data_IF_814524974665
#
_entry.id   IF_814524974665
#
_cell.length_a   1.000
_cell.length_b   1.000
_cell.length_c   1.000
_cell.angle_alpha   90.00
_cell.angle_beta   90.00
_cell.angle_gamma   90.00
#
_symmetry.space_group_name_H-M   'P 1'
#
loop_
_entity.id
_entity.type
_entity.pdbx_description
1 polymer ?
#
# COMPACT_ATOMS: atom_id res chain seq x y z
N UNK A 1 -47.91 4.08 -48.05
CA UNK A 1 -48.28 5.61 -47.89
C UNK A 1 -47.11 6.97 -46.96
N UNK A 2 -46.53 7.54 -47.99
CA UNK A 2 -45.54 8.36 -47.64
C UNK A 2 -46.08 9.41 -46.60
N UNK A 3 -45.53 10.24 -46.09
CA UNK A 3 -45.70 11.67 -45.46
C UNK A 3 -44.45 12.21 -44.79
N UNK A 4 -43.62 12.70 -45.71
CA UNK A 4 -42.39 14.11 -45.48
C UNK A 4 -43.02 15.01 -44.75
N UNK A 5 -42.51 15.63 -44.11
CA UNK A 5 -42.81 17.10 -43.32
C UNK A 5 -41.40 17.69 -43.18
N UNK A 6 -41.62 19.63 -43.03
CA UNK A 6 -40.38 19.91 -43.45
C UNK A 6 -39.33 20.59 -42.53
N UNK A 7 -38.15 20.88 -43.34
CA UNK A 7 -37.18 21.23 -42.01
C UNK A 7 -37.27 22.57 -42.11
N UNK A 8 -37.53 23.52 -41.39
CA UNK A 8 -37.55 25.22 -41.03
C UNK A 8 -35.89 25.37 -40.69
N UNK A 9 -35.11 25.96 -41.25
CA UNK A 9 -34.10 26.88 -40.94
C UNK A 9 -34.02 28.17 -40.69
N UNK A 10 -33.42 28.04 -39.14
CA UNK A 10 -33.75 29.93 -38.71
C UNK A 10 -32.40 30.41 -38.67
N UNK A 11 -32.21 31.38 -39.52
CA UNK A 11 -31.24 31.77 -39.76
C UNK A 11 -31.26 33.54 -38.32
N UNK A 12 -30.15 33.53 -37.63
CA UNK A 12 -30.11 34.86 -36.73
C UNK A 12 -28.77 35.53 -36.28
N UNK A 13 -28.83 36.11 -37.15
CA UNK A 13 -28.15 37.71 -37.39
C UNK A 13 -27.09 37.76 -35.65
N UNK A 14 -25.45 38.12 -36.29
CA UNK A 14 -24.50 38.36 -35.84
C UNK A 14 -24.79 39.87 -35.00
N UNK A 15 -24.18 39.92 -33.85
CA UNK A 15 -23.97 41.63 -33.59
C UNK A 15 -22.63 41.77 -32.73
N UNK A 16 -22.29 42.55 -33.73
CA UNK A 16 -20.46 42.81 -33.65
C UNK A 16 -20.85 44.31 -32.22
N UNK A 17 -20.32 44.14 -31.15
CA UNK A 17 -20.40 45.76 -30.61
C UNK A 17 -18.42 45.05 -30.06
N UNK A 18 -18.00 46.41 -30.58
CA UNK A 18 -16.85 46.93 -30.47
C UNK A 18 -16.30 48.10 -29.47
N UNK A 19 -16.07 47.61 -28.18
CA UNK A 19 -15.40 48.75 -27.35
C UNK A 19 -14.20 48.66 -26.90
N UNK A 20 -13.75 49.74 -27.40
CA UNK A 20 -11.94 49.98 -26.76
C UNK A 20 -12.16 50.40 -25.37
N UNK A 21 -10.32 50.13 -25.08
CA UNK A 21 -10.30 50.66 -23.36
C UNK A 21 -10.64 51.09 -22.74
N UNK A 22 -9.16 49.97 -21.80
CA UNK A 22 -8.79 50.49 -21.04
C UNK A 22 -7.23 50.10 -21.14
N UNK A 23 -5.92 50.30 -20.57
CA UNK A 23 -4.92 50.02 -20.86
C UNK A 23 -4.29 50.04 -19.00
N UNK A 24 -4.29 48.87 -18.47
CA UNK A 24 -4.32 48.86 -17.28
C UNK A 24 -3.48 47.62 -17.09
N UNK A 25 -1.93 48.30 -17.03
CA UNK A 25 -0.79 47.30 -16.66
C UNK A 25 -0.69 46.72 -14.97
N UNK A 26 -1.24 45.70 -14.91
CA UNK A 26 -1.90 45.13 -13.34
C UNK A 26 -1.09 43.29 -13.91
N UNK A 27 0.54 43.09 -13.61
CA UNK A 27 1.30 41.77 -13.30
C UNK A 27 0.21 41.17 -12.33
N UNK A 28 -0.94 40.60 -12.10
CA UNK A 28 -1.30 39.47 -11.28
C UNK A 28 -1.11 38.51 -12.01
N UNK A 29 0.59 38.45 -10.91
CA UNK A 29 1.24 36.74 -10.86
C UNK A 29 0.01 36.15 -10.16
N UNK A 30 -1.10 35.41 -10.54
CA UNK A 30 -1.83 34.96 -9.33
C UNK A 30 -0.77 33.20 -9.25
N UNK A 31 -0.15 33.15 -8.42
CA UNK A 31 0.73 31.54 -7.82
C UNK A 31 -1.25 31.27 -7.37
N UNK A 32 -1.61 30.64 -8.52
CA UNK A 32 -2.28 29.48 -8.40
C UNK A 32 -1.54 28.45 -7.76
N UNK A 33 -1.78 28.70 -6.19
CA UNK A 33 -1.33 27.80 -5.40
C UNK A 33 -1.94 26.17 -5.50
N UNK A 34 -2.09 25.51 -6.79
CA UNK A 34 -2.37 24.15 -7.10
C UNK A 34 -1.27 23.23 -6.10
N UNK A 35 -2.09 22.87 -4.89
CA UNK A 35 -1.17 21.61 -4.12
C UNK A 35 -0.38 20.57 -4.60
N UNK A 36 0.52 20.28 -4.70
CA UNK A 36 1.21 19.06 -5.66
C UNK A 36 0.72 18.13 -4.66
N UNK A 37 0.49 17.03 -5.30
CA UNK A 37 -0.07 16.00 -4.62
C UNK A 37 1.47 14.51 -5.19
N UNK A 38 1.65 14.07 -4.14
CA UNK A 38 2.78 12.78 -3.95
C UNK A 38 2.02 12.09 -4.18
N UNK A 39 1.64 10.99 -4.99
CA UNK A 39 0.83 9.33 -4.83
C UNK A 39 2.13 8.54 -4.41
N UNK A 40 1.80 7.80 -3.39
CA UNK A 40 2.18 6.72 -2.77
C UNK A 40 1.77 5.31 -2.71
N UNK A 41 2.31 4.55 -3.58
CA UNK A 41 1.72 2.97 -3.42
C UNK A 41 2.38 2.20 -2.35
N UNK A 42 1.75 1.47 -1.21
CA UNK A 42 2.60 0.86 -0.46
C UNK A 42 2.04 -0.32 -0.02
N UNK A 43 2.65 -1.50 0.49
CA UNK A 43 2.06 -2.29 0.79
C UNK A 43 1.10 -2.30 1.94
N UNK A 44 0.09 -2.93 2.39
CA UNK A 44 -0.98 -3.14 3.55
C UNK A 44 -0.54 -2.87 4.51
N UNK A 45 0.70 -3.45 5.47
CA UNK A 45 1.05 -3.75 6.37
C UNK A 45 2.05 -2.39 6.63
N UNK A 46 2.17 -1.31 5.86
CA UNK A 46 2.63 -0.09 6.06
C UNK A 46 1.83 0.92 6.62
N UNK A 47 0.70 1.06 6.32
CA UNK A 47 -0.42 1.71 6.68
C UNK A 47 0.02 2.53 7.93
N UNK A 48 0.18 2.16 8.89
CA UNK A 48 0.37 3.27 10.31
C UNK A 48 1.74 4.04 10.08
N UNK A 49 2.46 3.47 9.65
CA UNK A 49 4.15 3.74 9.73
C UNK A 49 4.05 5.10 8.31
N UNK A 50 3.49 4.72 7.52
CA UNK A 50 3.29 5.38 6.26
C UNK A 50 2.06 6.43 6.20
N UNK A 51 1.23 6.77 6.91
CA UNK A 51 0.70 7.61 7.43
C UNK A 51 0.99 8.69 8.35
N UNK A 52 1.99 8.03 9.34
CA UNK A 52 2.51 9.06 9.81
C UNK A 52 3.90 9.66 9.22
N UNK A 53 4.56 9.15 8.55
CA UNK A 53 5.46 9.48 7.40
C UNK A 53 5.13 10.78 6.38
N UNK A 54 4.02 10.14 5.99
CA UNK A 54 3.11 11.32 5.34
C UNK A 54 2.97 12.93 5.85
N UNK A 55 2.20 12.45 7.26
CA UNK A 55 1.90 13.34 8.17
C UNK A 55 3.15 14.52 8.17
N UNK A 56 4.56 14.15 9.10
CA UNK A 56 5.46 14.71 8.83
C UNK A 56 6.27 15.50 7.24
N UNK A 57 5.85 14.39 6.19
CA UNK A 57 6.73 15.28 4.49
C UNK A 57 6.02 16.34 4.40
N UNK A 58 4.54 16.55 4.61
CA UNK A 58 3.31 17.58 4.60
C UNK A 58 3.76 18.85 5.39
N UNK A 59 4.02 17.88 6.55
CA UNK A 59 4.90 19.33 7.64
C UNK A 59 5.78 20.27 7.35
N UNK A 60 7.01 19.47 6.21
CA UNK A 60 7.93 19.86 6.36
C UNK A 60 8.08 20.69 4.57
N UNK A 61 6.73 20.35 3.92
CA UNK A 61 6.61 20.85 2.32
C UNK A 61 5.46 21.42 2.37
N UNK A 62 4.69 22.83 2.77
CA UNK A 62 3.52 23.48 2.64
C UNK A 62 3.47 23.66 1.31
N UNK A 63 1.86 23.31 1.45
CA UNK A 63 0.84 23.33 -0.26
C UNK A 63 1.42 21.96 -1.04
N UNK A 64 2.03 20.93 0.00
CA UNK A 64 1.98 19.31 -0.76
C UNK A 64 1.12 18.45 0.46
N UNK A 65 0.64 17.43 -0.58
CA UNK A 65 -0.38 16.46 -0.10
C UNK A 65 0.29 15.31 -0.40
N UNK A 66 0.19 14.14 0.33
CA UNK A 66 0.74 12.75 0.31
C UNK A 66 -0.64 11.86 0.11
N UNK A 67 -0.83 11.38 -1.09
CA UNK A 67 -2.07 10.06 -1.32
C UNK A 67 -1.26 8.73 -1.53
N UNK A 68 -1.62 8.22 -0.23
CA UNK A 68 -1.60 6.70 -0.26
C UNK A 68 -2.50 5.76 -0.95
N UNK A 69 -1.90 4.69 -1.79
CA UNK A 69 -2.89 3.82 -1.69
C UNK A 69 -2.31 2.64 -1.30
N UNK A 70 -2.79 1.91 -0.17
CA UNK A 70 -2.34 0.76 0.35
C UNK A 70 -2.73 -0.38 0.00
N UNK A 71 -1.90 -1.72 -0.39
CA UNK A 71 -2.71 -2.87 -0.57
C UNK A 71 -1.92 -3.58 -0.52
N UNK A 72 -2.60 -5.11 -0.88
CA UNK A 72 -1.46 -5.86 -1.39
C UNK A 72 -0.61 -5.31 -2.40
N UNK A 73 1.18 -5.78 -2.20
CA UNK A 73 2.01 -5.22 -3.25
C UNK A 73 1.77 -6.03 -4.86
N UNK A 74 1.60 -7.13 -4.87
CA UNK A 74 1.42 -7.67 -6.22
C UNK A 74 0.13 -7.38 -7.17
N UNK A 75 -0.93 -6.48 -6.46
CA UNK A 75 -1.92 -5.51 -7.01
C UNK A 75 -1.61 -4.69 -7.01
N UNK A 76 -0.94 -3.64 -6.39
CA UNK A 76 0.10 -2.68 -6.80
C UNK A 76 0.92 -2.52 -7.69
N UNK A 77 1.70 -3.74 -7.84
CA UNK A 77 2.64 -3.58 -8.73
C UNK A 77 2.18 -3.66 -10.07
N UNK A 78 1.14 -4.64 -9.96
CA UNK A 78 0.45 -4.72 -11.71
C UNK A 78 0.00 -3.06 -12.19
N UNK A 79 -0.74 -2.18 -11.16
CA UNK A 79 -1.06 -0.97 -11.68
C UNK A 79 -0.30 -0.17 -12.12
N UNK A 80 1.05 -0.58 -11.89
CA UNK A 80 2.16 0.51 -11.69
C UNK A 80 2.64 0.11 -13.47
N UNK A 81 3.08 -1.41 -13.57
CA UNK A 81 3.10 -1.62 -14.84
C UNK A 81 1.71 -1.60 -15.96
N UNK A 82 0.57 -1.24 -15.66
CA UNK A 82 -0.28 -0.88 -16.61
C UNK A 82 -0.53 1.22 -16.41
N UNK A 83 0.44 1.30 -16.05
CA UNK A 83 0.17 2.83 -16.50
C UNK A 83 -0.19 3.82 -15.00
N UNK A 84 -0.93 2.97 -14.11
CA UNK A 84 -0.69 4.24 -13.15
C UNK A 84 -0.05 5.30 -12.63
N UNK A 85 -0.52 6.35 -12.66
CA UNK A 85 0.22 7.77 -12.33
C UNK A 85 0.65 7.69 -10.89
N UNK A 86 2.29 7.07 -10.37
CA UNK A 86 2.53 7.26 -9.05
C UNK A 86 3.99 7.46 -8.84
N UNK A 87 4.49 7.91 -7.90
CA UNK A 87 5.79 8.58 -7.57
C UNK A 87 6.50 7.54 -7.08
N UNK A 88 5.97 7.09 -6.12
CA UNK A 88 6.52 5.83 -4.67
C UNK A 88 6.42 4.62 -5.00
N UNK A 89 6.83 3.41 -4.92
CA UNK A 89 6.15 2.18 -4.44
C UNK A 89 7.13 1.72 -3.29
N UNK A 90 6.34 1.40 -2.58
CA UNK A 90 6.98 0.25 -1.42
C UNK A 90 6.45 -0.56 -1.02
N UNK A 91 7.24 -2.11 -1.72
CA UNK A 91 6.62 -3.54 -1.60
C UNK A 91 6.78 -4.12 -0.46
N UNK A 92 6.05 -5.24 -0.07
CA UNK A 92 6.48 -6.02 1.35
C UNK A 92 7.34 -7.49 0.89
N UNK A 93 7.79 -7.62 -0.35
CA UNK A 93 9.01 -8.31 -1.17
C UNK A 93 9.50 -7.97 -2.29
N UNK A 94 11.36 -8.05 -1.98
CA UNK A 94 11.77 -8.24 -3.01
C UNK A 94 11.12 -9.16 -4.56
N UNK A 95 10.34 -9.57 -4.73
CA UNK A 95 10.15 -10.58 -5.46
C UNK A 95 9.23 -9.52 -6.58
N UNK A 96 8.13 -9.02 -5.46
CA UNK A 96 6.93 -8.27 -5.80
C UNK A 96 7.65 -6.89 -6.99
N UNK A 97 8.30 -6.31 -6.15
CA UNK A 97 9.14 -5.05 -6.32
C UNK A 97 10.20 -5.13 -8.18
N UNK A 98 10.67 -6.12 -8.12
CA UNK A 98 11.13 -7.05 -9.33
C UNK A 98 10.48 -6.98 -10.45
N UNK A 99 8.86 -7.13 -10.41
CA UNK A 99 7.94 -6.75 -11.23
C UNK A 99 7.79 -5.51 -11.67
N UNK A 100 8.01 -4.49 -10.72
CA UNK A 100 7.84 -3.25 -11.64
C UNK A 100 9.40 -2.42 -12.07
N UNK A 101 10.71 -3.67 -11.39
CA UNK A 101 12.12 -3.45 -12.32
C UNK A 101 11.90 -4.02 -13.88
N UNK A 102 11.56 -4.66 -13.35
CA UNK A 102 12.05 -6.08 -14.92
C UNK A 102 10.75 -5.47 -16.28
N UNK A 103 9.63 -4.89 -16.00
CA UNK A 103 8.89 -3.75 -16.55
C UNK A 103 9.79 -2.71 -17.18
N UNK A 104 10.63 -2.11 -16.42
CA UNK A 104 10.93 -0.79 -16.82
C UNK A 104 10.55 0.49 -15.69
N UNK A 105 9.59 0.42 -14.89
CA UNK A 105 8.78 1.21 -14.53
C UNK A 105 9.46 1.49 -13.29
N UNK A 106 10.60 0.85 -12.72
CA UNK A 106 11.17 1.68 -11.28
C UNK A 106 12.47 2.55 -11.61
N UNK A 107 12.62 3.78 -11.17
CA UNK A 107 13.33 5.18 -11.54
C UNK A 107 14.92 4.85 -10.78
N UNK A 108 15.96 3.66 -11.12
CA UNK A 108 16.68 3.32 -10.53
C UNK A 108 16.96 1.75 -9.70
N UNK A 109 18.01 1.40 -8.72
CA UNK A 109 18.07 0.54 -8.13
C UNK A 109 17.10 0.41 -6.82
N UNK A 110 16.07 -0.30 -6.52
CA UNK A 110 14.95 -0.33 -5.22
C UNK A 110 16.37 -0.76 -4.20
N UNK A 111 15.52 0.22 -2.81
CA UNK A 111 16.49 0.06 -1.79
C UNK A 111 15.76 -0.44 -0.60
N UNK A 112 16.17 -1.56 -0.07
CA UNK A 112 15.43 -2.30 1.00
C UNK A 112 15.69 -1.64 2.14
N UNK A 113 14.25 -0.83 2.54
CA UNK A 113 14.40 0.10 3.72
C UNK A 113 14.11 -0.73 5.50
N UNK A 114 13.30 -1.98 5.51
CA UNK A 114 13.10 -2.47 6.51
C UNK A 114 12.65 -4.08 6.07
N UNK A 115 12.37 -4.80 7.38
CA UNK A 115 12.23 -6.34 7.15
C UNK A 115 10.52 -6.41 8.52
N UNK A 116 10.16 -6.98 7.74
CA UNK A 116 9.25 -8.26 8.90
C UNK A 116 8.71 -9.53 8.98
N UNK A 117 8.25 -9.91 10.09
CA UNK A 117 8.19 -11.63 10.15
C UNK A 117 6.89 -11.80 10.41
N UNK A 118 6.59 -12.31 9.91
CA UNK A 118 5.15 -13.26 10.48
C UNK A 118 5.30 -13.60 11.81
N UNK A 119 3.58 -13.60 12.06
CA UNK A 119 3.26 -13.83 13.60
C UNK A 119 1.81 -14.45 13.28
N UNK A 120 1.19 -15.51 14.27
CA UNK A 120 0.41 -16.25 14.21
C UNK A 120 -0.76 -14.74 15.09
N UNK A 121 -2.02 -14.43 14.22
CA UNK A 121 -2.79 -13.29 15.58
C UNK A 121 -3.92 -14.41 15.56
N UNK A 122 -4.20 -14.27 16.56
CA UNK A 122 -5.44 -14.86 17.22
C UNK A 122 -6.49 -13.78 17.97
N UNK A 123 -7.83 -13.97 17.78
CA UNK A 123 -8.66 -13.18 18.07
C UNK A 123 -8.01 -12.54 20.22
N UNK A 124 -8.21 -11.93 20.86
CA UNK A 124 -7.56 -11.10 22.30
C UNK A 124 -8.22 -12.50 23.43
N UNK A 125 -9.23 -13.03 23.09
CA UNK A 125 -9.73 -14.27 23.61
C UNK A 125 -9.50 -15.67 23.50
N UNK A 126 -8.92 -15.46 22.32
CA UNK A 126 -8.55 -17.39 21.62
C UNK A 126 -9.50 -17.90 21.83
N UNK A 127 -10.33 -18.25 21.28
CA UNK A 127 -11.70 -18.73 21.19
C UNK A 127 -11.04 -20.36 20.57
N UNK A 128 -10.00 -20.06 19.76
CA UNK A 128 -9.24 -21.65 18.77
C UNK A 128 -8.16 -22.10 20.31
N UNK A 129 -8.00 -21.21 20.90
CA UNK A 129 -7.23 -21.72 22.01
C UNK A 129 -5.90 -22.57 21.13
N UNK A 130 -4.84 -21.29 20.52
CA UNK A 130 -4.09 -21.63 19.52
C UNK A 130 -2.63 -21.41 20.10
N UNK A 131 -2.03 -22.03 20.56
CA UNK A 131 -0.59 -22.39 20.99
C UNK A 131 0.60 -21.92 20.20
N UNK A 132 0.52 -22.47 19.12
CA UNK A 132 1.47 -22.62 18.10
C UNK A 132 1.01 -22.67 16.72
N UNK A 133 2.49 -22.60 15.79
CA UNK A 133 2.23 -23.03 14.18
C UNK A 133 1.26 -24.54 14.11
N UNK A 134 1.61 -25.38 15.05
CA UNK A 134 0.64 -26.85 14.76
C UNK A 134 -0.18 -26.88 14.96
N UNK A 135 -0.99 -26.28 15.84
CA UNK A 135 -2.49 -25.84 16.03
C UNK A 135 -2.97 -25.41 14.77
N UNK A 136 -2.43 -24.36 13.68
CA UNK A 136 -3.29 -24.38 12.46
C UNK A 136 -3.79 -25.38 11.75
N UNK A 137 -3.38 -26.77 12.16
CA UNK A 137 -3.83 -28.19 11.24
C UNK A 137 -4.77 -29.15 11.81
N UNK A 138 -5.18 -27.93 13.04
CA UNK A 138 -6.02 -28.57 13.78
C UNK A 138 -7.63 -28.55 12.96
N UNK A 139 -8.45 -29.78 13.11
CA UNK A 139 -9.82 -29.49 12.40
C UNK A 139 -10.67 -28.81 12.97
N UNK A 140 -11.13 -28.03 12.41
CA UNK A 140 -12.55 -27.32 12.67
C UNK A 140 -11.89 -25.93 12.95
N UNK A 141 -10.73 -25.71 13.27
CA UNK A 141 -10.15 -23.96 13.16
C UNK A 141 -10.72 -23.46 12.07
N UNK A 142 -10.52 -22.33 11.96
CA UNK A 142 -11.47 -21.35 11.37
C UNK A 142 -9.93 -20.61 10.74
N UNK A 143 -8.88 -20.95 9.89
CA UNK A 143 -7.75 -20.25 9.47
C UNK A 143 -7.83 -19.43 8.58
N UNK A 144 -7.26 -18.15 8.47
CA UNK A 144 -7.33 -17.14 7.20
C UNK A 144 -5.65 -16.83 6.72
N UNK A 145 -5.40 -17.09 5.61
CA UNK A 145 -4.29 -16.59 4.83
C UNK A 145 -4.11 -16.20 3.85
N UNK A 146 -3.27 -15.39 3.21
CA UNK A 146 -3.03 -14.54 2.00
C UNK A 146 -3.02 -15.73 1.11
N UNK A 147 -3.29 -15.21 0.04
CA UNK A 147 -2.86 -16.00 -1.18
C UNK A 147 -1.24 -16.01 -1.65
N UNK A 148 -0.63 -17.04 -1.91
CA UNK A 148 0.34 -17.26 -2.28
C UNK A 148 0.96 -16.30 -3.13
N UNK A 149 0.15 -16.23 -4.01
CA UNK A 149 0.86 -15.14 -4.74
C UNK A 149 1.02 -13.25 -4.13
N UNK A 150 0.70 -13.54 -2.97
CA UNK A 150 1.67 -11.91 -2.52
C UNK A 150 2.19 -11.92 -1.33
N UNK A 151 2.86 -11.06 -0.89
CA UNK A 151 3.93 -11.44 -0.89
C UNK A 151 3.91 -12.27 1.07
N UNK A 152 2.72 -11.68 1.96
CA UNK A 152 2.50 -12.21 3.35
C UNK A 152 2.16 -13.85 2.91
N UNK A 153 1.31 -14.07 2.09
CA UNK A 153 1.26 -15.81 1.42
C UNK A 153 2.38 -16.48 1.09
N UNK A 154 2.81 -15.87 0.27
CA UNK A 154 4.40 -16.70 -0.18
C UNK A 154 5.44 -16.83 1.06
N UNK A 155 5.39 -15.76 2.26
CA UNK A 155 6.10 -15.96 3.43
C UNK A 155 5.43 -17.11 4.22
N UNK A 156 3.70 -17.05 4.47
CA UNK A 156 3.43 -18.15 4.93
C UNK A 156 3.33 -19.40 4.60
N UNK A 157 3.50 -19.58 3.28
CA UNK A 157 3.69 -20.81 2.59
C UNK A 157 5.32 -21.38 3.15
N UNK A 158 6.10 -20.23 2.97
CA UNK A 158 7.13 -20.74 3.39
C UNK A 158 7.59 -21.23 4.86
N UNK A 159 7.23 -20.81 5.57
CA UNK A 159 7.00 -20.65 7.10
C UNK A 159 6.72 -22.18 7.03
N UNK A 160 5.21 -22.33 6.96
CA UNK A 160 4.13 -23.40 6.83
C UNK A 160 5.25 -24.83 6.45
N UNK A 161 5.79 -24.67 5.43
CA UNK A 161 6.53 -25.57 4.66
C UNK A 161 7.50 -25.76 5.76
N UNK A 162 8.79 -24.68 6.52
CA UNK A 162 9.47 -25.23 7.42
C UNK A 162 9.12 -25.39 8.35
N UNK A 163 7.77 -25.46 9.12
CA UNK A 163 6.89 -26.26 9.65
C UNK A 163 6.76 -27.72 9.86
N UNK A 164 6.21 -28.04 8.31
CA UNK A 164 5.79 -29.55 8.10
C UNK A 164 4.83 -29.34 8.42
N UNK A 165 4.01 -28.30 8.33
CA UNK A 165 2.21 -27.92 8.79
C UNK A 165 1.30 -27.53 7.56
N UNK A 166 0.61 -28.20 7.43
CA UNK A 166 -0.41 -28.36 6.17
C UNK A 166 -2.03 -27.72 6.87
N UNK A 167 -2.14 -26.59 5.97
CA UNK A 167 -3.03 -25.57 6.49
C UNK A 167 -4.36 -25.68 5.53
N UNK A 168 -5.51 -26.46 6.14
CA UNK A 168 -6.85 -25.64 4.95
C UNK A 168 -7.15 -24.38 5.65
N UNK A 169 -7.24 -23.55 4.79
CA UNK A 169 -7.27 -22.06 5.00
C UNK A 169 -8.97 -22.19 4.62
N UNK A 170 -9.65 -21.60 5.34
CA UNK A 170 -11.41 -21.22 5.23
C UNK A 170 -11.16 -19.84 4.30
N UNK A 171 -10.44 -19.34 3.82
CA UNK A 171 -10.39 -18.03 2.91
C UNK A 171 -9.23 -17.60 2.28
N UNK A 172 -8.66 -16.98 1.18
CA UNK A 172 -7.04 -16.39 1.04
C UNK A 172 -7.53 -15.11 0.41
N UNK A 173 -6.82 -13.91 1.23
CA UNK A 173 -6.92 -12.83 0.97
C UNK A 173 -5.66 -12.04 -0.07
N UNK A 174 -6.42 -11.25 -0.35
CA UNK A 174 -5.40 -10.51 -1.50
C UNK A 174 -4.46 -9.58 -0.76
N UNK A 175 -4.75 -9.43 0.69
CA UNK A 175 -3.40 -8.51 1.77
C UNK A 175 -3.38 -8.80 2.95
N UNK A 176 -2.63 -8.63 3.78
CA UNK A 176 -2.33 -9.02 5.31
C UNK A 176 -3.49 -8.11 6.12
N UNK A 177 -3.52 -6.77 5.91
CA UNK A 177 -4.63 -6.35 6.35
C UNK A 177 -6.18 -7.44 6.15
N UNK A 178 -6.56 -7.56 5.05
CA UNK A 178 -8.00 -8.17 5.20
C UNK A 178 -7.97 -9.54 6.26
N UNK A 179 -6.93 -10.06 5.88
CA UNK A 179 -6.39 -11.61 7.30
C UNK A 179 -6.60 -10.81 8.66
N UNK A 180 -6.25 -9.52 9.08
CA UNK A 180 -6.02 -9.09 10.07
C UNK A 180 -7.42 -8.65 10.47
N UNK A 181 -8.67 -8.51 9.79
CA UNK A 181 -9.49 -7.95 9.87
C UNK A 181 -10.65 -9.10 10.11
N UNK A 182 -10.47 -10.01 9.54
CA UNK A 182 -11.07 -11.08 9.42
C UNK A 182 -10.85 -11.81 11.17
N UNK A 183 -9.68 -12.05 11.45
CA UNK A 183 -9.15 -12.47 12.86
C UNK A 183 -10.13 -11.39 13.62
N UNK A 184 -9.71 -10.13 14.18
CA UNK A 184 -10.20 -8.79 14.75
C UNK A 184 -11.72 -9.07 14.74
N UNK A 185 -12.88 -9.52 13.79
CA UNK A 185 -14.04 -9.34 13.70
C UNK A 185 -14.19 -10.81 14.41
N UNK A 186 -13.55 -11.96 14.78
CA UNK A 186 -13.83 -13.50 15.30
C UNK A 186 -14.56 -13.74 14.04
N UNK A 187 -14.06 -13.56 12.94
CA UNK A 187 -14.71 -14.70 11.56
C UNK A 187 -13.32 -15.61 11.41
N UNK A 188 -12.20 -15.36 11.83
CA UNK A 188 -11.17 -16.77 12.02
C UNK A 188 -11.09 -17.00 12.82
N UNK A 189 -10.87 -17.92 14.03
CA UNK A 189 -9.69 -18.15 15.06
C UNK A 189 -8.69 -17.91 15.07
N UNK A 190 -7.89 -18.42 13.42
CA UNK A 190 -6.27 -18.00 13.75
C UNK A 190 -5.97 -17.10 12.15
N UNK A 191 -4.81 -15.94 11.59
CA UNK A 191 -4.12 -16.34 10.82
C UNK A 191 -2.91 -16.15 10.86
N UNK A 192 -2.25 -16.22 9.40
CA UNK A 192 -0.50 -15.73 9.39
C UNK A 192 -0.90 -13.80 8.62
N UNK A 193 -0.43 -13.11 9.84
CA UNK A 193 -0.13 -11.87 9.34
C UNK A 193 1.28 -11.32 9.94
N UNK A 194 2.14 -9.65 9.92
CA UNK A 194 3.03 -9.28 10.20
C UNK A 194 2.73 -9.22 11.36
N UNK A 195 4.36 -9.02 12.42
CA UNK A 195 4.60 -8.19 13.76
C UNK A 195 3.37 -7.03 13.86
N UNK A 196 3.89 -6.59 13.18
CA UNK A 196 3.45 -5.06 12.97
C UNK A 196 2.17 -5.00 12.61
N UNK A 197 1.57 -5.50 12.01
CA UNK A 197 -0.15 -5.45 12.24
C UNK A 197 -0.89 -6.27 13.51
N UNK A 198 -0.10 -7.11 13.94
CA UNK A 198 -0.56 -7.53 15.02
C UNK A 198 -0.47 -6.55 16.26
N UNK A 199 1.00 -6.03 16.07
CA UNK A 199 0.75 -4.76 17.25
C UNK A 199 0.05 -3.75 17.35
N UNK A 200 -0.44 -3.06 16.21
CA UNK A 200 -0.92 -2.13 15.54
C UNK A 200 -2.43 -2.59 16.18
N UNK A 201 -2.62 -4.03 15.97
CA UNK A 201 -4.11 -3.93 16.82
C UNK A 201 -4.26 -4.76 17.56
N UNK A 202 -3.10 -4.70 18.92
CA UNK A 202 -3.11 -5.33 19.95
C UNK A 202 -4.02 -4.98 21.10
N UNK A 203 -4.99 -4.27 21.00
CA UNK A 203 -6.25 -4.63 21.93
C UNK A 203 -7.55 -5.63 21.64
N UNK A 204 -7.32 -5.88 20.18
CA UNK A 204 -7.77 -6.77 20.07
C UNK A 204 -7.40 -7.96 19.18
N UNK A 205 -6.40 -7.76 19.38
CA UNK A 205 -5.72 -9.29 18.72
C UNK A 205 -3.96 -9.32 19.30
N UNK A 206 -3.77 -10.69 19.48
CA UNK A 206 -2.49 -11.18 20.05
C UNK A 206 -2.09 -11.97 19.05
N UNK A 207 -0.66 -11.55 19.01
CA UNK A 207 0.26 -12.49 18.13
C UNK A 207 1.27 -13.41 18.74
N UNK A 208 1.19 -14.58 18.22
CA UNK A 208 1.58 -15.74 18.66
C UNK A 208 3.08 -15.83 17.84
N UNK A 209 4.42 -15.84 18.65
CA UNK A 209 5.66 -15.85 17.90
C UNK A 209 5.77 -17.54 17.49
N UNK A 210 6.07 -17.78 16.43
CA UNK A 210 6.47 -18.88 15.74
C UNK A 210 8.13 -19.00 15.15
N UNK A 211 9.10 -20.02 15.84
CA UNK A 211 10.52 -20.28 15.18
C UNK A 211 10.53 -19.89 13.93
N UNK A 212 9.36 -20.80 12.70
CA UNK A 212 9.91 -20.92 11.69
C UNK A 212 9.86 -19.94 10.35
N UNK A 213 8.79 -18.57 11.78
CA UNK A 213 8.46 -17.26 10.90
C UNK A 213 9.73 -16.59 10.00
N UNK A 214 11.39 -16.49 11.24
CA UNK A 214 12.74 -15.93 10.73
C UNK A 214 12.98 -17.39 9.56
N UNK A 215 12.12 -18.04 8.70
CA UNK A 215 12.75 -19.15 7.31
C UNK A 215 11.84 -17.96 6.72
N UNK A 216 11.08 -17.32 6.92
CA UNK A 216 10.32 -16.24 5.70
C UNK A 216 10.33 -14.74 6.01
N UNK A 217 11.65 -14.15 6.79
CA UNK A 217 11.47 -12.73 6.56
C UNK A 217 11.49 -12.03 5.53
N UNK A 218 10.73 -11.33 5.16
CA UNK A 218 10.11 -10.12 4.19
C UNK A 218 11.02 -8.90 4.26
N UNK A 219 11.82 -8.51 3.39
CA UNK A 219 12.42 -7.29 3.21
C UNK A 219 11.89 -6.45 1.98
N UNK A 220 11.19 -5.15 2.71
CA UNK A 220 10.62 -4.34 2.15
C UNK A 220 11.93 -3.11 1.44
N UNK A 221 11.62 -3.67 -0.14
CA UNK A 221 11.99 -2.69 -1.03
C UNK A 221 10.94 -1.13 -1.07
N UNK A 222 11.91 -0.03 -1.50
CA UNK A 222 11.25 1.06 -1.84
C UNK A 222 11.60 1.49 -3.33
N UNK A 223 11.34 2.05 -4.17
CA UNK A 223 11.63 2.75 -5.18
C UNK A 223 10.73 4.31 -5.69
N UNK A 224 11.27 5.05 -6.68
CA UNK A 224 10.66 5.84 -7.39
C UNK A 224 10.47 5.54 -8.61
N UNK A 225 9.22 5.57 -9.30
CA UNK A 225 8.44 4.99 -10.16
C UNK A 225 8.89 5.87 -11.65
N UNK A 226 9.23 4.85 -12.42
CA UNK A 226 10.44 5.77 -13.63
C UNK A 226 9.60 6.64 -14.28
N UNK A 227 8.11 7.44 -14.16
CA UNK A 227 7.26 8.41 -14.83
C UNK A 227 6.47 9.08 -13.69
N UNK A 228 7.48 9.23 -12.49
CA UNK A 228 6.97 9.51 -11.27
C UNK A 228 6.38 11.31 -11.74
N UNK A 229 4.92 11.49 -11.48
CA UNK A 229 4.72 13.31 -11.82
C UNK A 229 5.45 13.98 -10.72
N UNK A 230 5.71 13.42 -9.70
CA UNK A 230 6.42 14.60 -8.90
C UNK A 230 8.08 13.42 -8.19
N UNK A 231 8.88 13.39 -9.37
CA UNK A 231 9.90 12.76 -9.05
C UNK A 231 10.72 13.57 -8.17
N UNK A 232 10.79 15.21 -8.13
CA UNK A 232 11.63 15.68 -6.80
C UNK A 232 11.10 15.34 -5.48
N UNK A 233 10.04 15.26 -5.16
CA UNK A 233 8.79 15.00 -4.17
C UNK A 233 9.30 13.24 -3.63
N UNK A 234 9.48 12.71 -4.97
CA UNK A 234 9.47 11.18 -4.90
C UNK A 234 10.66 11.13 -4.17
N UNK A 235 11.95 11.47 -4.68
CA UNK A 235 13.32 11.25 -4.00
C UNK A 235 13.26 11.95 -2.29
N UNK A 236 12.74 13.09 -1.94
CA UNK A 236 12.80 13.37 -0.78
C UNK A 236 11.94 12.47 0.33
N UNK A 237 10.99 12.32 -0.34
CA UNK A 237 9.92 11.27 0.50
C UNK A 237 10.81 9.75 0.76
N UNK A 238 11.55 9.18 -0.04
CA UNK A 238 12.02 8.32 -0.18
C UNK A 238 13.60 8.39 1.03
N UNK A 239 14.03 10.16 0.66
CA UNK A 239 15.20 10.00 1.82
C UNK A 239 14.41 10.07 3.17
N UNK A 240 13.35 10.54 3.13
CA UNK A 240 13.00 10.14 4.72
C UNK A 240 12.52 9.32 5.52
N UNK A 241 12.06 8.07 4.59
CA UNK A 241 11.86 7.13 4.78
C UNK A 241 13.32 6.19 5.20
N UNK A 242 14.08 6.59 4.49
CA UNK A 242 15.32 5.87 4.69
C UNK A 242 16.18 6.26 5.74
N UNK A 243 16.16 7.76 6.14
CA UNK A 243 16.85 8.19 7.29
C UNK A 243 16.52 7.92 8.74
N UNK A 244 16.70 8.78 9.51
CA UNK A 244 16.77 8.47 11.12
C UNK A 244 15.47 8.18 11.16
N UNK A 245 14.98 9.44 11.11
CA UNK A 245 13.19 9.85 11.11
C UNK A 245 12.49 8.35 11.09
N UNK A 246 12.80 8.01 9.35
CA UNK A 246 11.87 7.01 9.13
C UNK A 246 12.23 5.30 9.82
N UNK A 247 13.46 5.62 10.06
CA UNK A 247 14.37 4.30 10.82
C UNK A 247 13.18 4.20 12.37
N UNK A 248 13.32 5.35 12.96
CA UNK A 248 12.77 4.81 14.03
C UNK A 248 11.28 4.65 14.38
N UNK A 249 10.30 5.60 13.24
CA UNK A 249 8.87 4.77 13.04
C UNK A 249 8.63 4.11 12.99
N UNK A 250 9.34 3.20 12.24
CA UNK A 250 9.23 1.74 11.65
C UNK A 250 9.95 0.61 12.42
N UNK A 251 10.97 0.84 13.43
CA UNK A 251 11.52 0.28 14.43
C UNK A 251 10.74 0.07 16.11
N UNK A 252 9.97 1.41 16.19
CA UNK A 252 8.97 1.69 17.12
C UNK A 252 7.23 0.68 16.89
N UNK A 253 7.05 0.42 15.68
CA UNK A 253 6.15 0.00 15.06
C UNK A 253 6.66 -1.79 14.94
N UNK A 254 8.00 -2.24 15.20
CA UNK A 254 7.89 -3.05 15.33
C UNK A 254 8.37 -3.98 13.95
N UNK A 255 9.18 -3.23 13.29
CA UNK A 255 9.85 -3.50 11.86
C UNK A 255 11.12 -3.91 12.43
N UNK A 256 11.86 -4.66 11.97
CA UNK A 256 13.38 -4.97 11.86
C UNK A 256 14.47 -4.08 10.96
N UNK A 257 15.45 -3.99 11.58
CA UNK A 257 16.51 -3.31 10.20
C UNK A 257 16.54 -4.27 9.20
N UNK A 258 16.93 -2.98 8.29
CA UNK A 258 17.09 -3.45 6.86
C UNK A 258 18.15 -4.74 6.80
#
# INVERSE_FOLDING_TARGET
LSKRAPVAVVSLLVAVLAGCGDTGDGTSSGTGGGGRTLTVFAAASLTETFTSLGKTFEGAHPGVKVRFNFGGSSALARQITQGAPVDVFAAASPATMKTVVDAGDAAGAPRVFTKNRLVIAVPKDDPGKVGGVRDLSRPGLKIVLCAEQVPCGAAAKKALDAAGVRVRPVSREQDVKAVLTKVRLGEADAGLVYRTDARAAAPQVRGIEFAEAATAVNGYPIAEVAKAPQAALAKEFIGLVLGGQGRTVLTQAGFEAP
#
